data_IF_358124911852
#
_entry.id   IF_358124911852
#
_cell.length_a   1.000
_cell.length_b   1.000
_cell.length_c   1.000
_cell.angle_alpha   90.00
_cell.angle_beta   90.00
_cell.angle_gamma   90.00
#
_symmetry.space_group_name_H-M   'P 1'
#
loop_
_entity.id
_entity.type
_entity.pdbx_description
1 polymer ?
#
# COMPACT_ATOMS: atom_id res chain seq x y z
N UNK A 1 45.70 18.47 35.66
CA UNK A 1 44.41 17.69 36.01
C UNK A 1 43.25 17.51 34.58
N UNK A 2 43.36 16.68 34.00
CA UNK A 2 42.78 16.25 32.86
C UNK A 2 41.33 15.97 32.50
N UNK A 3 40.87 16.68 32.11
CA UNK A 3 39.33 16.32 31.30
C UNK A 3 39.17 16.89 29.94
N UNK A 4 39.70 16.08 28.88
CA UNK A 4 39.99 16.10 27.65
C UNK A 4 39.93 14.50 27.35
N UNK A 5 38.30 14.18 27.18
CA UNK A 5 37.10 13.55 26.44
C UNK A 5 36.39 13.57 26.84
N UNK A 6 35.39 13.96 25.47
CA UNK A 6 34.03 14.08 26.07
C UNK A 6 33.26 14.61 24.75
N UNK A 7 34.05 15.25 23.92
CA UNK A 7 33.47 16.16 22.77
C UNK A 7 33.47 15.33 21.51
N UNK A 8 34.10 14.49 21.48
CA UNK A 8 34.32 13.36 19.86
C UNK A 8 33.35 12.40 20.15
N UNK A 9 32.71 12.19 20.37
CA UNK A 9 31.43 11.13 20.40
C UNK A 9 29.90 11.57 20.20
N UNK A 10 30.04 12.90 20.05
CA UNK A 10 28.58 13.82 19.82
C UNK A 10 28.31 13.74 18.52
N UNK A 11 29.25 13.78 17.82
CA UNK A 11 29.75 14.10 16.34
C UNK A 11 28.79 13.12 15.34
N UNK A 12 28.94 11.82 15.75
CA UNK A 12 28.31 10.48 15.04
C UNK A 12 26.79 9.90 15.21
N UNK A 13 26.11 10.83 15.65
CA UNK A 13 24.67 10.49 15.48
C UNK A 13 23.75 11.05 14.85
N UNK A 14 24.73 11.73 13.98
CA UNK A 14 23.55 12.28 12.13
C UNK A 14 23.78 12.35 11.37
N UNK A 15 23.78 11.12 11.42
CA UNK A 15 23.43 10.21 9.65
C UNK A 15 22.37 9.83 10.26
N UNK A 16 21.29 10.34 9.27
CA UNK A 16 19.82 9.40 9.12
C UNK A 16 19.76 7.99 7.76
N UNK A 17 20.83 7.18 8.20
CA UNK A 17 21.19 5.73 7.99
C UNK A 17 19.04 5.45 7.73
N UNK A 18 18.73 5.32 6.84
CA UNK A 18 17.33 5.02 6.24
C UNK A 18 17.37 3.72 7.43
N UNK A 19 16.36 3.53 8.26
CA UNK A 19 16.22 2.72 9.17
C UNK A 19 14.56 1.90 8.55
N UNK A 20 14.99 0.98 6.98
CA UNK A 20 14.33 -0.05 6.86
C UNK A 20 14.76 -0.77 8.24
N UNK A 21 13.18 -1.10 8.77
CA UNK A 21 13.13 -1.81 9.74
C UNK A 21 12.79 -3.21 9.14
N UNK A 22 14.18 -4.01 9.10
CA UNK A 22 14.41 -5.08 8.39
C UNK A 22 14.64 -5.75 9.86
N UNK A 23 13.88 -6.07 10.70
CA UNK A 23 13.72 -6.81 11.56
C UNK A 23 13.67 -8.08 11.16
N UNK A 24 14.80 -8.57 10.44
CA UNK A 24 15.40 -10.17 10.28
C UNK A 24 15.06 -10.79 11.39
N UNK A 25 14.29 -11.57 11.95
CA UNK A 25 14.60 -12.33 12.73
C UNK A 25 15.73 -13.32 12.70
N UNK A 26 16.15 -14.32 13.75
CA UNK A 26 17.73 -14.88 13.81
C UNK A 26 17.65 -15.94 12.83
N UNK A 27 16.65 -16.28 12.23
CA UNK A 27 16.98 -17.51 10.84
C UNK A 27 17.37 -16.86 10.03
N UNK A 28 17.42 -15.43 9.84
CA UNK A 28 17.72 -15.03 8.18
C UNK A 28 16.97 -15.09 6.69
N UNK A 29 15.82 -15.34 6.73
CA UNK A 29 14.78 -15.85 6.15
C UNK A 29 13.97 -14.41 6.07
N UNK A 30 14.65 -12.84 5.12
CA UNK A 30 13.84 -11.82 5.03
C UNK A 30 12.04 -12.90 4.40
N UNK A 31 11.11 -11.72 4.86
CA UNK A 31 9.64 -12.12 4.61
C UNK A 31 9.81 -12.33 2.96
N UNK A 32 10.88 -11.60 1.85
CA UNK A 32 10.89 -12.23 0.51
C UNK A 32 11.23 -13.30 0.21
N UNK A 33 12.56 -13.92 0.86
CA UNK A 33 12.63 -15.19 0.72
C UNK A 33 11.61 -15.99 1.00
N UNK A 34 10.52 -16.00 2.41
CA UNK A 34 9.63 -17.22 3.00
C UNK A 34 8.66 -17.04 1.42
N UNK A 35 8.29 -15.87 0.86
CA UNK A 35 7.22 -16.04 -0.65
C UNK A 35 7.82 -16.60 -1.66
N UNK A 36 9.03 -17.06 -1.92
CA UNK A 36 9.88 -17.56 -2.97
C UNK A 36 9.51 -19.63 -3.27
N UNK A 37 8.97 -19.92 -1.51
CA UNK A 37 8.69 -21.64 -1.79
C UNK A 37 7.24 -21.62 -1.86
N UNK A 38 6.26 -20.28 -1.71
CA UNK A 38 4.87 -20.69 -1.92
C UNK A 38 4.41 -21.32 -3.23
N UNK A 39 3.27 -22.29 -3.16
CA UNK A 39 2.53 -22.21 -4.26
C UNK A 39 1.64 -22.13 -4.82
N UNK A 40 0.51 -21.85 -5.88
CA UNK A 40 -0.82 -21.59 -6.24
C UNK A 40 -1.51 -21.81 -4.93
N UNK A 41 -1.84 -22.77 -4.30
CA UNK A 41 -2.85 -23.22 -3.75
C UNK A 41 -2.61 -22.52 -2.18
N UNK A 42 -1.18 -22.14 -1.49
CA UNK A 42 -1.03 -21.39 -0.58
C UNK A 42 -1.32 -19.83 -0.62
N UNK A 43 -1.19 -19.23 -2.08
CA UNK A 43 -1.52 -18.27 -2.16
C UNK A 43 -3.37 -17.90 -2.27
N UNK A 44 -3.69 -18.88 -2.53
CA UNK A 44 -5.62 -18.64 -2.43
C UNK A 44 -5.55 -19.11 -1.23
N UNK A 45 -4.94 -19.75 -0.37
CA UNK A 45 -5.34 -19.95 1.40
C UNK A 45 -5.14 -19.04 1.94
N UNK A 46 -4.04 -18.11 1.70
CA UNK A 46 -3.69 -16.72 1.95
C UNK A 46 -4.48 -15.69 2.03
N UNK A 47 -5.54 -15.69 0.11
CA UNK A 47 -5.68 -14.98 -0.01
C UNK A 47 -7.46 -14.73 0.97
N UNK A 48 -7.90 -16.29 1.06
CA UNK A 48 -9.40 -16.10 1.48
C UNK A 48 -9.56 -16.47 2.96
N UNK A 49 -7.81 -16.19 3.80
CA UNK A 49 -7.45 -15.55 5.31
C UNK A 49 -7.65 -14.25 5.13
N UNK A 50 -7.23 -13.75 4.31
CA UNK A 50 -7.13 -12.32 4.51
C UNK A 50 -8.29 -11.58 4.06
N UNK A 51 -9.31 -12.51 3.28
CA UNK A 51 -10.60 -11.95 2.90
C UNK A 51 -11.71 -12.12 4.62
N UNK A 52 -11.23 -13.79 4.97
CA UNK A 52 -12.26 -13.47 6.27
C UNK A 52 -11.78 -12.26 7.58
N UNK A 53 -10.55 -11.78 7.12
CA UNK A 53 -9.60 -10.98 8.29
C UNK A 53 -10.12 -9.55 7.49
N UNK A 54 -11.17 -9.32 6.40
CA UNK A 54 -11.83 -8.04 5.91
C UNK A 54 -10.40 -7.16 4.87
N UNK A 55 -9.11 -8.16 5.69
CA UNK A 55 -7.82 -7.40 4.76
C UNK A 55 -7.83 -7.31 3.39
N UNK A 56 -8.37 -6.55 2.48
CA UNK A 56 -8.72 -6.52 1.43
C UNK A 56 -7.35 -6.15 0.26
N UNK A 57 -6.67 -5.21 0.77
CA UNK A 57 -5.43 -5.12 0.24
C UNK A 57 -4.41 -6.01 0.25
N UNK A 58 -4.21 -7.14 1.35
CA UNK A 58 -3.23 -7.81 1.71
C UNK A 58 -3.97 -8.87 0.52
N UNK A 59 -4.71 -9.30 0.65
CA UNK A 59 -5.93 -10.38 -0.43
C UNK A 59 -5.20 -9.76 -1.46
N UNK A 60 -5.23 -8.93 -2.28
CA UNK A 60 -5.07 -8.49 -3.71
C UNK A 60 -3.18 -8.20 -3.81
N UNK A 61 -2.50 -8.12 -2.81
CA UNK A 61 -0.91 -8.89 -2.91
C UNK A 61 -0.85 -10.09 -2.66
N UNK A 62 -1.82 -11.05 -2.31
CA UNK A 62 -1.09 -12.86 -2.63
C UNK A 62 -2.22 -12.87 -4.28
N UNK A 63 -3.20 -12.23 -4.60
CA UNK A 63 -3.83 -12.16 -5.99
C UNK A 63 -2.45 -12.26 -6.93
N UNK A 64 -2.10 -10.92 -6.63
CA UNK A 64 -0.68 -10.64 -7.75
C UNK A 64 0.56 -11.45 -7.41
N UNK A 65 0.49 -12.34 -6.53
CA UNK A 65 1.99 -13.11 -6.21
C UNK A 65 0.98 -14.47 -7.68
N UNK A 66 -0.46 -14.80 -7.49
CA UNK A 66 -0.66 -15.86 -7.98
C UNK A 66 -0.70 -15.69 -9.16
N UNK A 67 -0.91 -14.87 -10.05
CA UNK A 67 -1.34 -14.15 -11.25
C UNK A 67 0.29 -14.35 -12.11
N UNK A 68 1.32 -14.31 -10.90
CA UNK A 68 3.01 -14.39 -11.45
C UNK A 68 3.07 -16.03 -11.71
N UNK A 69 2.55 -16.65 -11.11
CA UNK A 69 2.87 -18.04 -11.04
C UNK A 69 1.64 -18.42 -12.00
N UNK A 70 0.76 -18.02 -11.88
CA UNK A 70 -0.33 -19.10 -12.69
C UNK A 70 -1.32 -17.74 -13.96
N UNK A 71 -0.99 -18.64 -15.18
CA UNK A 71 -1.57 -17.74 -16.38
C UNK A 71 -2.38 -17.61 -16.55
N UNK A 72 -3.30 -18.72 -16.30
CA UNK A 72 -4.92 -18.96 -16.23
C UNK A 72 -5.81 -19.16 -14.91
N UNK A 73 -6.64 -17.91 -14.63
CA UNK A 73 -6.74 -18.13 -13.25
C UNK A 73 -8.57 -19.54 -13.48
N UNK A 74 -9.15 -19.56 -12.50
CA UNK A 74 -10.05 -20.50 -12.57
C UNK A 74 -11.54 -19.23 -12.33
N UNK A 75 -12.82 -19.73 -12.53
CA UNK A 75 -13.62 -18.82 -12.06
C UNK A 75 -13.39 -18.12 -10.75
N UNK A 76 -13.44 -19.18 -9.37
CA UNK A 76 -13.74 -18.67 -8.40
C UNK A 76 -12.19 -17.78 -7.88
N UNK A 77 -11.08 -17.99 -8.50
CA UNK A 77 -10.23 -17.80 -8.32
C UNK A 77 -10.00 -15.63 -8.72
N UNK A 78 -10.97 -15.74 -10.21
CA UNK A 78 -11.19 -14.79 -10.30
C UNK A 78 -12.10 -13.88 -10.05
N UNK A 79 -13.14 -14.28 -9.64
CA UNK A 79 -13.87 -13.85 -7.81
C UNK A 79 -13.32 -12.91 -6.87
N UNK A 80 -12.32 -14.02 -6.45
CA UNK A 80 -11.59 -13.91 -5.66
C UNK A 80 -10.78 -12.02 -5.87
N UNK A 81 -10.02 -12.24 -6.91
CA UNK A 81 -9.51 -11.16 -7.11
C UNK A 81 -11.04 -10.14 -7.27
N UNK A 82 -11.72 -10.18 -8.08
CA UNK A 82 -12.95 -9.13 -7.87
C UNK A 82 -13.43 -8.28 -7.08
N UNK A 83 -13.97 -9.60 -6.00
CA UNK A 83 -14.19 -8.75 -4.78
C UNK A 83 -12.50 -8.28 -3.36
N UNK A 84 -11.27 -8.62 -4.00
CA UNK A 84 -10.36 -8.00 -3.18
C UNK A 84 -10.33 -6.56 -3.91
N UNK A 85 -10.21 -6.07 -5.24
CA UNK A 85 -9.93 -5.38 -5.70
C UNK A 85 -11.62 -3.99 -5.85
N UNK A 86 -13.20 -4.68 -5.39
CA UNK A 86 -13.99 -3.93 -5.62
C UNK A 86 -14.35 -3.26 -4.10
N UNK A 87 -13.41 -4.08 -2.68
CA UNK A 87 -13.69 -3.86 -1.68
C UNK A 87 -12.22 -2.44 -1.25
N UNK A 88 -11.45 -2.80 -1.89
CA UNK A 88 -10.51 -2.38 -1.61
C UNK A 88 -10.25 -0.80 -2.09
N UNK A 89 -10.79 -0.51 -3.76
CA UNK A 89 -11.38 0.93 -4.43
C UNK A 89 -12.42 1.41 -2.89
N UNK A 90 -13.58 1.18 -2.39
CA UNK A 90 -14.68 0.74 -1.99
C UNK A 90 -14.45 1.81 -0.38
N UNK A 91 -13.69 1.02 0.64
CA UNK A 91 -12.73 1.91 1.19
C UNK A 91 -12.35 2.96 1.12
N UNK A 92 -11.65 2.88 0.16
CA UNK A 92 -10.77 4.22 0.31
C UNK A 92 -11.37 5.27 -0.42
N UNK A 93 -12.52 5.10 -1.31
CA UNK A 93 -13.45 6.14 -1.48
C UNK A 93 -14.43 6.23 -0.45
N UNK A 94 -14.57 5.39 0.88
CA UNK A 94 -15.65 5.98 2.15
C UNK A 94 -14.46 6.69 2.43
N UNK A 95 -13.48 6.61 3.00
CA UNK A 95 -12.35 7.31 3.65
C UNK A 95 -12.21 8.45 3.10
N UNK A 96 -11.79 9.26 1.75
CA UNK A 96 -11.91 10.28 1.17
C UNK A 96 -13.42 10.64 1.49
N UNK A 97 -14.55 10.40 0.95
CA UNK A 97 -15.84 11.05 1.76
C UNK A 97 -15.95 11.28 2.89
N UNK A 98 -15.69 10.91 3.95
CA UNK A 98 -15.62 10.72 5.23
C UNK A 98 -14.26 12.17 5.29
N UNK A 99 -13.05 11.90 5.15
CA UNK A 99 -12.11 13.05 5.14
C UNK A 99 -12.55 14.63 4.62
N UNK A 100 -13.23 14.37 3.25
CA UNK A 100 -13.87 15.86 2.37
C UNK A 100 -15.23 16.36 3.24
N UNK A 101 -15.59 15.59 3.97
CA UNK A 101 -16.74 15.64 4.66
C UNK A 101 -16.25 16.10 6.21
N UNK A 102 -15.52 15.73 6.47
CA UNK A 102 -14.70 16.07 8.16
C UNK A 102 -13.81 17.72 8.20
N UNK A 103 -13.20 17.72 6.21
CA UNK A 103 -12.07 19.06 6.08
C UNK A 103 -12.97 19.98 5.87
N UNK A 104 -14.47 19.53 5.39
CA UNK A 104 -15.40 20.70 4.87
C UNK A 104 -16.13 21.72 6.31
N UNK A 105 -16.26 20.65 7.22
CA UNK A 105 -16.06 21.15 8.83
C UNK A 105 -15.22 22.05 9.59
N UNK A 106 -13.97 21.92 8.89
CA UNK A 106 -12.56 22.50 9.45
C UNK A 106 -12.15 23.14 8.53
N UNK A 107 -12.35 24.32 8.87
CA UNK A 107 -12.23 25.62 7.96
C UNK A 107 -10.44 25.61 7.60
N UNK A 108 -9.57 24.67 7.35
CA UNK A 108 -8.15 24.72 6.77
C UNK A 108 -8.08 24.49 5.55
N UNK A 109 -8.43 25.76 4.73
CA UNK A 109 -9.34 25.14 3.36
C UNK A 109 -8.35 25.05 2.40
N UNK A 110 -7.15 24.71 2.40
CA UNK A 110 -5.54 24.85 1.56
C UNK A 110 -5.46 23.52 0.84
N UNK A 111 -5.11 22.38 1.41
CA UNK A 111 -4.81 21.30 0.94
C UNK A 111 -5.93 20.26 0.28
N UNK A 112 -6.94 20.13 0.81
CA UNK A 112 -7.94 20.01 0.23
C UNK A 112 -8.86 20.58 -1.13
N UNK A 113 -8.97 21.97 -1.39
CA UNK A 113 -9.05 22.93 -2.65
C UNK A 113 -8.29 21.81 -3.47
N UNK A 114 -6.83 22.45 -3.32
CA UNK A 114 -5.47 21.64 -4.09
C UNK A 114 -6.15 20.34 -4.87
N UNK A 115 -6.57 19.28 -3.76
CA UNK A 115 -6.67 18.11 -4.04
C UNK A 115 -8.32 17.86 -4.98
N UNK A 116 -8.95 18.44 -4.84
CA UNK A 116 -10.35 18.39 -5.65
C UNK A 116 -9.85 19.48 -6.93
N UNK A 117 -9.38 20.40 -6.88
CA UNK A 117 -8.63 21.06 -7.99
C UNK A 117 -8.09 20.20 -9.14
N UNK A 118 -6.98 19.65 -8.33
CA UNK A 118 -6.49 18.40 -9.61
C UNK A 118 -6.71 17.63 -9.88
N UNK A 119 -7.85 16.94 -9.09
CA UNK A 119 -8.84 15.46 -9.65
C UNK A 119 -9.56 16.24 -10.90
N UNK A 120 -9.83 17.68 -10.73
CA UNK A 120 -10.97 18.23 -11.76
C UNK A 120 -10.35 18.33 -13.10
N UNK A 121 -8.98 18.69 -12.63
CA UNK A 121 -8.16 18.83 -13.68
C UNK A 121 -7.85 17.60 -14.78
N UNK A 122 -7.27 16.87 -13.96
CA UNK A 122 -7.23 15.94 -14.74
C UNK A 122 -8.22 14.37 -14.72
N UNK A 123 -9.27 14.76 -14.95
CA UNK A 123 -10.55 14.92 -15.24
C UNK A 123 -10.87 15.09 -16.92
N UNK A 124 -10.77 16.63 -16.57
CA UNK A 124 -10.72 17.67 -17.94
C UNK A 124 -10.10 17.23 -19.37
N UNK A 125 -8.74 16.64 -18.85
CA UNK A 125 -7.99 16.75 -19.20
C UNK A 125 -8.01 15.27 -20.40
N UNK A 126 -8.31 14.43 -19.27
CA UNK A 126 -8.42 12.91 -19.94
C UNK A 126 -9.78 12.54 -21.06
N UNK A 127 -11.22 14.01 -20.62
CA UNK A 127 -12.23 13.60 -21.25
C UNK A 127 -11.49 14.72 -22.66
N UNK A 128 -10.78 15.61 -22.78
CA UNK A 128 -10.13 16.01 -23.79
C UNK A 128 -9.52 15.46 -24.38
N UNK A 129 -8.18 14.56 -24.49
CA UNK A 129 -7.81 13.86 -24.94
C UNK A 129 -8.71 12.56 -25.43
N UNK A 130 -9.99 12.31 -25.08
CA UNK A 130 -10.94 11.23 -25.33
C UNK A 130 -11.95 11.31 -26.70
N UNK A 131 -11.61 13.13 -27.07
CA UNK A 131 -12.40 14.05 -27.83
C UNK A 131 -11.46 14.28 -28.68
N UNK A 132 -10.42 14.40 -28.49
CA UNK A 132 -9.43 14.80 -29.79
C UNK A 132 -8.91 13.48 -30.56
N UNK A 133 -9.18 11.98 -29.94
CA UNK A 133 -8.52 10.82 -31.10
C UNK A 133 -10.04 10.33 -30.39
#
# INVERSE_FOLDING_TARGET
MSYQTDDQQHALRTQPQLLMTNQTDENGLGMHAKMAALTAEDFIYRARLAEKALRYEDMLIQMRHLLDLKKKLSADERNLLVVAYKNTVTTRRTAIRHLTTYCKKIDEVKLIQVIIEKNTLNTQLKTKLRTLY
#
